data_IF_083772202505
#
_entry.id   IF_083772202505
#
_cell.length_a   1.000
_cell.length_b   1.000
_cell.length_c   1.000
_cell.angle_alpha   90.00
_cell.angle_beta   90.00
_cell.angle_gamma   90.00
#
_symmetry.space_group_name_H-M   'P 1'
#
loop_
_entity.id
_entity.type
_entity.pdbx_description
1 polymer ?
#
# COMPACT_ATOMS: atom_id res chain seq x y z
N UNK A 1 -13.32 15.08 20.00
CA UNK A 1 -12.86 14.03 19.45
C UNK A 1 -11.68 13.88 20.65
N UNK A 2 -11.69 12.31 20.96
CA UNK A 2 -11.12 11.60 22.06
C UNK A 2 -10.14 11.84 22.14
N UNK A 3 -9.02 12.02 22.69
CA UNK A 3 -7.74 12.45 22.35
C UNK A 3 -6.81 10.56 22.20
N UNK A 4 -5.95 11.14 21.18
CA UNK A 4 -5.93 9.70 20.46
C UNK A 4 -4.65 8.98 22.29
N UNK A 5 -4.02 10.05 22.84
CA UNK A 5 -3.17 9.62 24.10
C UNK A 5 -3.95 9.14 25.08
N UNK A 6 -5.45 9.22 25.60
CA UNK A 6 -6.32 9.23 26.09
C UNK A 6 -7.39 7.60 26.04
N UNK A 7 -7.14 7.70 24.72
CA UNK A 7 -7.34 6.56 23.97
C UNK A 7 -6.57 4.77 24.41
N UNK A 8 -5.25 5.17 24.30
CA UNK A 8 -4.71 4.13 24.60
C UNK A 8 -4.33 3.80 26.10
N UNK A 9 -4.47 4.71 27.28
CA UNK A 9 -4.40 5.15 28.01
C UNK A 9 -5.38 4.28 29.02
N UNK A 10 -6.79 4.62 28.48
CA UNK A 10 -7.99 3.58 28.70
C UNK A 10 -7.79 2.17 27.96
N UNK A 11 -7.16 2.03 27.15
CA UNK A 11 -6.75 0.53 26.38
C UNK A 11 -5.77 -0.13 27.31
N UNK A 12 -4.60 0.25 27.96
CA UNK A 12 -3.70 0.29 29.16
C UNK A 12 -4.36 -0.27 29.69
N UNK A 13 -4.96 0.08 30.62
CA UNK A 13 -5.74 0.24 32.27
C UNK A 13 -6.90 -1.22 32.22
N UNK A 14 -7.62 -1.43 31.05
CA UNK A 14 -8.15 -2.22 30.46
C UNK A 14 -7.36 -3.95 30.21
N UNK A 15 -6.43 -3.61 29.54
CA UNK A 15 -5.73 -4.74 29.18
C UNK A 15 -4.76 -5.35 30.60
N UNK A 16 -4.09 -4.24 31.59
CA UNK A 16 -3.78 -4.68 32.52
C UNK A 16 -4.78 -5.44 33.73
N UNK A 17 -6.07 -4.70 33.76
CA UNK A 17 -7.45 -5.68 34.18
C UNK A 17 -7.22 -6.87 33.55
N UNK A 18 -7.32 -7.33 32.49
CA UNK A 18 -7.63 -8.51 31.84
C UNK A 18 -6.35 -9.43 32.28
N UNK A 19 -5.09 -9.00 32.27
CA UNK A 19 -4.06 -9.96 32.69
C UNK A 19 -4.54 -10.34 33.88
N UNK A 20 -4.78 -9.18 34.75
CA UNK A 20 -4.82 -9.50 36.51
C UNK A 20 -6.38 -10.88 36.73
N UNK A 21 -7.16 -10.27 35.95
CA UNK A 21 -8.27 -11.49 36.08
C UNK A 21 -7.97 -12.74 35.07
N UNK A 22 -6.98 -13.04 33.81
CA UNK A 22 -6.68 -13.99 33.01
C UNK A 22 -5.08 -13.93 33.04
N UNK A 23 -4.62 -14.22 33.84
CA UNK A 23 -3.14 -14.33 33.82
C UNK A 23 -2.32 -14.96 33.07
N UNK A 24 -2.74 -16.26 32.23
CA UNK A 24 -2.57 -17.36 31.60
C UNK A 24 -3.08 -17.37 29.99
N UNK A 25 -3.73 -16.11 30.19
CA UNK A 25 -4.29 -15.91 28.44
C UNK A 25 -3.34 -15.01 28.05
N UNK A 26 -2.60 -15.42 26.56
CA UNK A 26 -1.56 -14.46 25.82
C UNK A 26 -2.28 -13.26 25.35
N UNK A 27 -3.65 -13.61 24.87
CA UNK A 27 -4.64 -12.28 24.81
C UNK A 27 -4.22 -11.22 25.50
N UNK A 28 -3.66 -11.05 26.81
CA UNK A 28 -4.00 -9.64 27.36
C UNK A 28 -2.55 -8.84 27.45
N UNK A 29 -1.65 -10.14 27.19
CA UNK A 29 -0.04 -9.52 26.75
C UNK A 29 0.08 -8.74 25.85
N UNK A 30 -0.55 -9.67 24.55
CA UNK A 30 -0.50 -9.14 23.24
C UNK A 30 -0.92 -7.85 23.31
N UNK A 31 -2.00 -7.77 23.80
CA UNK A 31 -2.91 -6.63 23.74
C UNK A 31 -2.28 -5.15 24.34
N UNK A 32 -1.75 -5.58 24.84
CA UNK A 32 -0.79 -4.87 26.54
C UNK A 32 0.50 -4.21 25.62
N UNK A 33 1.08 -5.02 24.89
CA UNK A 33 2.12 -4.81 24.24
C UNK A 33 1.85 -3.79 22.77
N UNK A 34 0.65 -3.98 22.34
CA UNK A 34 -0.09 -3.15 21.56
C UNK A 34 0.10 -1.94 21.88
N UNK A 35 -0.29 -2.11 22.78
CA UNK A 35 -0.73 -0.04 23.64
C UNK A 35 0.75 0.33 23.83
N UNK A 36 1.89 -0.28 24.38
CA UNK A 36 2.78 0.00 24.63
C UNK A 36 3.82 0.53 23.43
N UNK A 37 3.32 -0.20 22.31
CA UNK A 37 4.40 0.35 21.21
C UNK A 37 3.69 1.28 20.50
N UNK A 38 2.49 1.43 20.65
CA UNK A 38 1.34 3.05 20.24
C UNK A 38 2.01 4.07 21.15
N UNK A 39 2.20 3.52 22.73
CA UNK A 39 2.88 5.08 23.47
C UNK A 39 4.28 4.99 23.21
N UNK A 40 4.96 4.90 22.00
CA UNK A 40 6.27 4.96 22.03
C UNK A 40 7.20 3.80 22.85
N UNK A 41 6.68 3.25 23.46
CA UNK A 41 7.10 2.41 24.70
C UNK A 41 8.08 0.68 23.83
N UNK A 42 8.54 0.29 23.23
CA UNK A 42 8.84 -0.37 22.20
C UNK A 42 9.46 -1.52 23.16
N UNK A 43 10.17 -1.42 24.22
CA UNK A 43 11.02 -2.43 24.77
C UNK A 43 9.82 -2.83 25.54
N UNK A 44 9.09 -2.75 26.49
CA UNK A 44 8.19 -3.01 27.27
C UNK A 44 7.01 -3.48 26.10
N UNK A 45 6.80 -3.41 25.08
CA UNK A 45 5.90 -3.97 23.95
C UNK A 45 6.89 -5.30 23.81
N UNK A 46 7.83 -5.56 23.19
CA UNK A 46 9.26 -6.81 23.30
C UNK A 46 8.77 -7.92 24.79
N UNK A 47 8.96 -7.09 25.82
CA UNK A 47 8.67 -7.67 26.86
C UNK A 47 7.20 -8.87 26.69
N UNK A 48 6.33 -7.56 26.61
CA UNK A 48 4.64 -8.26 26.32
C UNK A 48 4.81 -9.00 25.60
N UNK A 49 4.97 -9.80 24.45
CA UNK A 49 5.29 -10.24 23.27
C UNK A 49 5.98 -11.43 23.91
N UNK A 50 6.95 -10.99 24.49
CA UNK A 50 7.67 -12.25 24.90
C UNK A 50 6.81 -12.90 26.07
N UNK A 51 6.05 -12.22 26.99
CA UNK A 51 5.22 -13.16 27.94
C UNK A 51 3.93 -13.83 27.08
N UNK A 52 3.57 -13.15 26.31
CA UNK A 52 2.56 -14.04 25.88
C UNK A 52 3.34 -14.97 25.04
N UNK A 53 3.85 -15.22 24.63
CA UNK A 53 4.75 -16.00 23.90
C UNK A 53 5.24 -17.50 24.83
N UNK A 54 5.29 -17.35 26.45
CA UNK A 54 5.50 -17.97 26.98
C UNK A 54 4.33 -18.96 27.42
N UNK A 55 3.34 -17.92 27.83
CA UNK A 55 1.85 -18.84 27.85
C UNK A 55 1.62 -19.60 26.94
N UNK A 56 2.12 -18.76 25.21
CA UNK A 56 1.06 -20.07 24.16
C UNK A 56 2.67 -19.45 22.86
N UNK A 57 3.66 -20.91 23.00
CA UNK A 57 4.34 -20.19 21.94
C UNK A 57 4.29 -20.08 19.96
N UNK A 58 2.70 -20.72 20.47
CA UNK A 58 2.10 -20.77 18.69
C UNK A 58 1.46 -19.38 18.62
N UNK A 59 1.41 -18.74 19.41
CA UNK A 59 0.48 -17.17 19.42
C UNK A 59 1.29 -16.29 18.73
N UNK A 60 0.09 -16.51 17.28
CA UNK A 60 0.73 -15.78 16.15
C UNK A 60 0.53 -14.41 16.04
N UNK A 61 -0.25 -13.84 16.97
CA UNK A 61 -0.03 -12.04 17.41
C UNK A 61 1.08 -11.57 17.85
N UNK A 62 1.31 -12.55 18.65
CA UNK A 62 2.55 -12.32 19.78
C UNK A 62 4.00 -12.27 18.62
N UNK A 63 3.70 -13.75 18.03
CA UNK A 63 4.88 -13.68 17.01
C UNK A 63 5.15 -12.50 15.93
N UNK A 64 4.17 -12.33 15.47
CA UNK A 64 3.81 -11.04 14.41
C UNK A 64 4.28 -9.55 15.40
N UNK A 65 3.98 -9.45 16.64
CA UNK A 65 4.16 -8.31 17.13
C UNK A 65 5.67 -8.11 17.31
N UNK A 66 6.78 -8.95 17.76
CA UNK A 66 7.78 -9.56 18.69
C UNK A 66 8.21 -9.38 16.64
N UNK A 67 8.45 -10.26 15.67
CA UNK A 67 8.82 -9.89 14.51
C UNK A 67 8.75 -8.10 13.82
N UNK A 68 7.49 -7.31 14.80
CA UNK A 68 7.43 -6.03 14.21
C UNK A 68 8.63 -5.17 14.71
N UNK A 69 8.76 -5.25 16.26
CA UNK A 69 9.27 -4.65 16.82
C UNK A 69 11.04 -4.48 16.74
N UNK A 70 11.16 -6.12 16.00
CA UNK A 70 12.63 -6.22 15.55
C UNK A 70 13.16 -5.57 14.09
N UNK A 71 12.07 -5.34 13.54
CA UNK A 71 12.04 -4.63 12.35
C UNK A 71 11.93 -3.09 12.85
N UNK A 72 11.30 -2.71 13.61
CA UNK A 72 11.41 -1.35 13.75
C UNK A 72 12.80 -1.45 15.23
N UNK A 73 13.32 -1.79 15.56
CA UNK A 73 14.42 -1.82 16.16
C UNK A 73 15.49 -1.82 15.31
N UNK A 74 15.60 -1.86 14.12
CA UNK A 74 16.45 -2.62 12.37
C UNK A 74 17.42 -3.38 13.06
N UNK A 75 17.03 -4.10 13.90
CA UNK A 75 17.45 -5.64 14.13
C UNK A 75 17.48 -6.66 13.12
N UNK A 76 17.37 -6.22 11.74
CA UNK A 76 17.15 -6.74 10.92
C UNK A 76 17.64 -8.67 10.58
N UNK A 77 19.07 -8.68 10.28
CA UNK A 77 19.28 -10.11 10.49
C UNK A 77 18.47 -10.82 11.85
N UNK A 78 18.38 -10.35 13.21
CA UNK A 78 17.28 -10.95 13.95
C UNK A 78 15.94 -10.93 13.43
N UNK A 79 15.54 -10.25 12.61
CA UNK A 79 13.63 -10.21 12.23
C UNK A 79 13.86 -11.25 11.41
N UNK A 80 15.34 -11.43 10.47
CA UNK A 80 14.93 -12.62 9.16
C UNK A 80 15.27 -13.81 10.20
N UNK A 81 16.20 -14.24 10.61
CA UNK A 81 16.23 -14.92 11.32
C UNK A 81 14.70 -15.88 12.35
N UNK A 82 14.22 -14.84 13.12
CA UNK A 82 13.03 -15.01 13.66
C UNK A 82 11.96 -15.43 12.77
N UNK A 83 11.32 -14.92 11.83
CA UNK A 83 10.82 -15.23 10.40
C UNK A 83 11.25 -16.74 10.42
N UNK A 84 11.95 -17.05 10.31
CA UNK A 84 12.74 -18.10 9.81
C UNK A 84 12.36 -19.16 10.70
N UNK A 85 12.31 -19.08 11.86
CA UNK A 85 12.69 -20.16 13.49
C UNK A 85 11.00 -20.29 13.04
N UNK A 86 10.08 -19.38 12.97
CA UNK A 86 8.23 -19.53 12.99
C UNK A 86 8.17 -19.49 11.54
N UNK A 87 8.68 -19.37 10.86
CA UNK A 87 8.10 -19.97 9.67
C UNK A 87 6.82 -20.55 9.35
N UNK A 88 6.77 -22.13 9.43
CA UNK A 88 5.77 -22.75 9.30
C UNK A 88 4.36 -22.26 9.42
N UNK A 89 4.58 -21.55 11.44
CA UNK A 89 3.35 -20.79 11.77
C UNK A 89 2.99 -19.72 10.59
N UNK A 90 4.12 -18.86 10.11
CA UNK A 90 3.35 -17.31 9.62
C UNK A 90 3.05 -18.09 7.93
N UNK A 91 3.51 -19.32 7.32
CA UNK A 91 3.17 -19.87 6.26
C UNK A 91 1.43 -20.82 6.31
N UNK A 92 1.11 -20.95 7.73
CA UNK A 92 -0.16 -21.37 7.69
C UNK A 92 -1.52 -21.00 7.35
N UNK A 93 -1.60 -19.29 7.20
CA UNK A 93 -2.64 -18.59 6.58
C UNK A 93 -1.65 -17.21 5.44
N UNK A 94 -2.27 -17.19 4.35
CA UNK A 94 -1.98 -15.93 3.58
C UNK A 94 -2.13 -14.89 4.25
N UNK A 95 -2.80 -14.58 4.67
CA UNK A 95 -2.71 -13.05 5.80
C UNK A 95 -1.62 -12.73 6.40
N UNK A 96 -1.14 -13.65 7.52
CA UNK A 96 0.46 -13.52 7.95
C UNK A 96 1.23 -13.10 7.30
N UNK A 97 1.79 -13.53 5.92
CA UNK A 97 2.48 -13.35 5.18
C UNK A 97 2.26 -12.28 4.62
N UNK A 98 1.29 -11.80 4.40
CA UNK A 98 0.56 -10.69 3.86
C UNK A 98 0.63 -9.07 4.55
N UNK A 99 1.08 -9.74 5.98
CA UNK A 99 0.82 -8.50 6.97
C UNK A 99 2.34 -8.51 7.14
N UNK A 100 3.22 -9.49 7.07
CA UNK A 100 4.86 -9.43 7.09
C UNK A 100 5.00 -8.76 5.63
N UNK A 101 5.06 -8.61 4.52
CA UNK A 101 5.41 -8.35 3.32
C UNK A 101 5.35 -6.88 3.70
N UNK A 102 3.75 -6.39 4.14
CA UNK A 102 3.74 -5.16 4.41
C UNK A 102 4.62 -4.57 5.25
N UNK A 103 4.72 -4.79 6.51
CA UNK A 103 5.19 -4.66 7.62
C UNK A 103 6.83 -4.25 7.31
N UNK A 104 7.56 -5.31 6.32
CA UNK A 104 9.03 -5.29 6.06
C UNK A 104 9.14 -4.28 4.97
N UNK A 105 7.96 -4.35 4.22
CA UNK A 105 8.13 -3.32 2.94
C UNK A 105 7.93 -2.14 3.10
N UNK A 106 7.55 -1.49 4.10
CA UNK A 106 6.68 0.25 4.87
C UNK A 106 7.93 0.72 5.26
N UNK A 107 9.10 -0.25 5.70
CA UNK A 107 10.73 -0.01 6.07
C UNK A 107 11.40 1.22 4.70
N UNK A 108 11.04 1.02 3.37
CA UNK A 108 11.20 1.33 2.08
C UNK A 108 11.35 3.12 2.47
N UNK A 109 9.71 3.48 3.46
CA UNK A 109 9.53 5.02 3.32
C UNK A 109 10.11 5.34 4.66
N UNK A 110 10.57 4.42 5.62
CA UNK A 110 11.06 5.24 7.03
C UNK A 110 12.72 5.76 6.37
N UNK A 111 12.62 7.28 7.11
CA UNK A 111 13.95 7.96 7.05
C UNK A 111 14.88 7.30 7.11
N UNK A 112 14.75 6.14 8.31
CA UNK A 112 16.06 5.46 8.81
C UNK A 112 16.79 4.53 7.74
N UNK A 113 15.82 4.39 6.64
CA UNK A 113 16.72 3.61 5.69
C UNK A 113 17.18 4.35 4.45
N UNK A 114 16.85 5.88 4.55
CA UNK A 114 17.52 6.51 3.45
C UNK A 114 19.51 6.66 3.81
N UNK A 115 19.74 6.70 2.68
CA UNK A 115 21.28 6.54 2.52
C UNK A 115 21.46 7.86 1.92
N UNK A 116 21.16 9.24 2.00
CA UNK A 116 21.43 10.40 1.57
C UNK A 116 21.96 10.68 2.97
N UNK A 117 23.79 11.05 3.29
CA UNK A 117 24.55 12.01 4.22
C UNK A 117 24.71 11.20 5.72
N UNK A 118 24.95 9.84 5.76
CA UNK A 118 25.49 9.68 6.92
C UNK A 118 26.44 9.25 7.19
N UNK A 119 27.36 9.42 8.28
CA UNK A 119 28.71 8.84 8.77
C UNK A 119 28.83 8.01 8.54
N UNK A 120 30.48 7.82 8.48
CA UNK A 120 30.97 5.85 8.27
C UNK A 120 30.45 4.95 8.87
N UNK A 121 29.86 5.36 10.13
CA UNK A 121 29.28 3.71 10.97
C UNK A 121 28.08 3.56 10.60
N UNK A 122 27.37 4.16 9.96
CA UNK A 122 26.13 3.92 9.56
C UNK A 122 26.39 3.08 8.23
N UNK A 123 27.08 3.22 7.25
CA UNK A 123 27.19 2.84 6.07
C UNK A 123 28.29 1.71 6.77
N UNK A 124 28.88 1.31 7.80
CA UNK A 124 29.47 -0.10 8.20
C UNK A 124 28.34 -0.78 8.82
N UNK A 125 27.22 -0.82 9.14
CA UNK A 125 25.94 -1.34 9.79
C UNK A 125 25.16 -1.64 8.81
N UNK A 126 25.02 -0.75 7.63
CA UNK A 126 24.72 -1.41 6.66
C UNK A 126 24.76 -2.30 5.61
N UNK A 127 26.85 -2.64 5.80
CA UNK A 127 26.85 -3.50 4.92
C UNK A 127 27.15 -4.69 5.77
N UNK A 128 27.37 -4.63 7.05
CA UNK A 128 27.14 -5.68 7.81
C UNK A 128 25.77 -6.54 7.85
N UNK A 129 24.42 -5.95 8.26
CA UNK A 129 23.42 -6.09 7.74
C UNK A 129 23.43 -6.98 6.69
N UNK A 130 23.76 -6.27 5.05
CA UNK A 130 23.61 -7.14 3.91
C UNK A 130 24.55 -7.81 3.90
N UNK A 131 25.73 -8.53 4.44
CA UNK A 131 26.08 -9.50 4.41
C UNK A 131 25.39 -10.70 5.22
N UNK A 132 24.91 -10.09 6.60
CA UNK A 132 23.83 -11.07 6.60
C UNK A 132 22.56 -11.57 6.41
N UNK A 133 21.91 -10.57 5.48
CA UNK A 133 20.84 -10.45 4.92
C UNK A 133 21.02 -11.79 3.58
N UNK A 134 22.26 -11.66 3.42
CA UNK A 134 22.48 -12.22 2.01
C UNK A 134 23.21 -14.11 2.63
N UNK A 135 23.65 -14.24 4.24
CA UNK A 135 24.04 -15.42 4.57
C UNK A 135 22.74 -16.63 4.55
N UNK A 136 21.24 -15.69 5.12
CA UNK A 136 20.10 -16.05 5.16
C UNK A 136 19.86 -15.81 4.31
N UNK A 137 19.37 -15.49 2.97
CA UNK A 137 18.61 -15.16 2.05
C UNK A 137 19.70 -16.67 0.98
N UNK A 138 20.79 -17.16 1.57
CA UNK A 138 21.42 -18.61 0.72
C UNK A 138 21.03 -19.31 1.05
N UNK A 139 20.77 -19.00 2.85
CA UNK A 139 20.03 -20.62 3.31
C UNK A 139 18.65 -20.89 3.21
N UNK A 140 17.70 -19.46 3.28
CA UNK A 140 16.47 -19.65 3.09
C UNK A 140 15.86 -18.84 1.81
N UNK A 141 15.99 -19.26 0.62
CA UNK A 141 15.72 -18.89 -0.27
C UNK A 141 14.40 -18.36 -0.75
N UNK A 142 13.27 -18.68 0.29
CA UNK A 142 11.91 -18.36 0.41
C UNK A 142 12.03 -17.01 1.68
N UNK A 143 12.59 -16.89 2.18
CA UNK A 143 12.44 -15.85 3.62
C UNK A 143 12.14 -14.24 2.82
N UNK A 144 10.79 -13.96 2.64
CA UNK A 144 10.30 -12.39 2.26
C UNK A 144 11.11 -11.86 2.93
N UNK A 145 11.10 -11.47 4.31
CA UNK A 145 11.99 -10.59 5.42
C UNK A 145 13.05 -10.08 4.61
N UNK A 146 13.99 -11.17 4.55
CA UNK A 146 15.11 -11.16 4.07
C UNK A 146 15.40 -10.37 2.76
N UNK A 147 14.44 -11.12 1.88
CA UNK A 147 14.39 -10.61 0.24
C UNK A 147 14.10 -9.07 0.19
N UNK A 148 12.81 -8.62 1.44
CA UNK A 148 12.52 -7.33 1.21
C UNK A 148 13.54 -6.30 1.59
N UNK A 149 13.84 -6.75 2.75
CA UNK A 149 15.26 -5.98 3.32
C UNK A 149 16.34 -5.72 2.09
N UNK A 150 17.05 -6.88 2.05
CA UNK A 150 18.05 -7.00 1.10
C UNK A 150 17.33 -6.23 -0.60
N UNK A 151 16.47 -6.09 -1.24
CA UNK A 151 15.95 -5.31 -2.31
C UNK A 151 15.75 -4.01 -2.00
N UNK A 152 15.69 -3.88 -0.87
CA UNK A 152 15.40 -1.95 -0.08
C UNK A 152 17.02 -1.66 -0.75
N UNK A 153 17.42 -2.12 0.29
CA UNK A 153 19.35 -1.68 0.04
C UNK A 153 19.83 -1.80 -1.31
N UNK A 154 19.71 -2.99 -1.72
CA UNK A 154 20.34 -3.19 -3.08
C UNK A 154 20.00 -1.96 -4.07
N UNK A 155 18.31 -1.31 -3.76
CA UNK A 155 18.03 -0.72 -4.66
C UNK A 155 18.15 1.05 -4.45
N UNK A 156 18.75 1.05 -3.20
CA UNK A 156 19.23 2.06 -2.56
C UNK A 156 20.70 2.30 -2.49
N UNK A 157 21.42 1.05 -3.00
CA UNK A 157 22.85 1.29 -3.58
C UNK A 157 22.68 1.62 -4.81
N UNK A 158 21.81 1.80 -5.86
CA UNK A 158 21.70 1.32 -7.47
C UNK A 158 22.65 -0.09 -7.72
N UNK A 159 22.38 -0.94 -7.46
CA UNK A 159 23.08 -2.20 -7.52
C UNK A 159 21.89 -2.39 -8.40
N UNK A 160 22.48 -2.96 -9.37
CA UNK A 160 21.75 -3.69 -11.14
C UNK A 160 22.16 -5.23 -11.56
N UNK A 161 23.27 -5.80 -10.58
CA UNK A 161 23.57 -7.21 -11.08
C UNK A 161 22.85 -8.29 -11.34
N UNK A 162 22.85 -8.99 -11.82
CA UNK A 162 21.84 -10.34 -12.47
C UNK A 162 21.05 -10.72 -11.13
N UNK A 163 21.86 -11.42 -9.90
CA UNK A 163 21.74 -11.77 -8.76
C UNK A 163 20.62 -10.72 -8.16
N UNK A 164 20.62 -9.90 -8.37
CA UNK A 164 19.82 -8.03 -7.84
C UNK A 164 18.78 -8.44 -8.50
N UNK A 165 18.86 -8.18 -9.55
CA UNK A 165 17.19 -8.32 -10.70
C UNK A 165 16.51 -9.56 -10.48
N UNK A 166 16.72 -10.86 -10.17
CA UNK A 166 16.17 -12.07 -9.80
C UNK A 166 15.29 -11.81 -8.53
N UNK A 167 15.97 -10.97 -7.35
CA UNK A 167 15.99 -10.78 -6.04
C UNK A 167 14.58 -9.32 -6.06
N UNK A 168 14.46 -8.80 -7.15
CA UNK A 168 13.91 -7.78 -7.61
C UNK A 168 12.47 -8.49 -8.14
N UNK A 169 12.44 -9.25 -9.19
CA UNK A 169 11.45 -9.89 -9.60
C UNK A 169 10.94 -10.25 -8.65
N UNK A 170 11.30 -11.79 -7.69
CA UNK A 170 10.64 -12.16 -6.59
C UNK A 170 10.25 -11.52 -5.38
N UNK A 171 10.52 -10.26 -5.56
CA UNK A 171 10.17 -8.98 -4.10
C UNK A 171 8.95 -8.47 -5.25
N UNK A 172 8.69 -8.02 -6.47
CA UNK A 172 7.47 -7.32 -7.53
C UNK A 172 6.62 -8.29 -7.10
N UNK A 173 6.10 -9.56 -7.20
CA UNK A 173 5.79 -10.46 -7.61
C UNK A 173 4.73 -11.08 -5.81
N UNK A 174 5.25 -10.41 -4.87
CA UNK A 174 4.58 -10.52 -3.48
C UNK A 174 3.43 -9.71 -3.19
N UNK A 175 2.68 -10.63 -3.08
CA UNK A 175 1.51 -9.52 -1.99
C UNK A 175 1.42 -8.80 -1.00
N UNK A 176 1.03 -7.70 -1.39
CA UNK A 176 1.19 -6.82 -0.01
C UNK A 176 2.24 -6.26 0.23
N UNK A 177 3.53 -5.91 -0.20
CA UNK A 177 4.44 -5.11 -0.98
C UNK A 177 4.18 -3.71 -0.96
N UNK A 178 4.20 -2.54 -0.19
CA UNK A 178 4.45 -1.25 -0.36
C UNK A 178 4.72 -0.75 -1.53
N UNK A 179 3.48 -0.27 -2.02
CA UNK A 179 3.64 0.32 -3.94
C UNK A 179 4.52 1.16 -3.91
N UNK A 180 4.93 1.93 -3.35
CA UNK A 180 6.26 3.01 -3.76
C UNK A 180 7.50 1.85 -3.80
N UNK A 181 7.53 0.88 -3.00
CA UNK A 181 8.72 -0.39 -3.17
C UNK A 181 8.41 -0.93 -4.54
N UNK A 182 7.17 -1.58 -4.68
CA UNK A 182 6.91 -1.89 -6.04
C UNK A 182 7.18 -1.20 -7.05
N UNK A 183 6.16 -0.03 -7.28
CA UNK A 183 7.27 0.90 -8.14
C UNK A 183 8.53 1.07 -8.63
N UNK A 184 8.93 1.08 -7.85
CA UNK A 184 10.91 1.95 -8.02
C UNK A 184 11.52 0.34 -8.39
N UNK A 185 11.38 -1.27 -7.90
CA UNK A 185 11.27 -2.37 -8.67
C UNK A 185 11.05 -2.29 -9.72
N UNK A 186 9.85 -2.10 -9.82
CA UNK A 186 9.18 -2.40 -11.61
C UNK A 186 9.86 -1.63 -12.76
N UNK A 187 10.61 -0.13 -12.12
CA UNK A 187 10.88 0.67 -13.40
C UNK A 187 12.34 0.33 -13.01
N UNK A 188 13.49 -0.43 -12.20
CA UNK A 188 14.82 -0.99 -12.70
C UNK A 188 14.27 -2.07 -13.43
N UNK A 189 13.27 -2.71 -13.17
CA UNK A 189 13.38 -4.30 -14.47
C UNK A 189 12.88 -3.82 -15.18
N UNK A 190 12.32 -2.60 -15.87
CA UNK A 190 11.57 -2.27 -17.52
C UNK A 190 12.67 -1.42 -17.80
N UNK A 191 14.08 -1.25 -17.29
CA UNK A 191 14.88 -1.19 -17.99
C UNK A 191 15.51 -2.00 -19.11
N UNK A 192 15.16 -3.24 -18.44
CA UNK A 192 15.64 -4.56 -19.34
C UNK A 192 14.54 -5.66 -20.20
N UNK A 193 13.28 -5.37 -19.49
CA UNK A 193 12.16 -5.58 -19.71
C UNK A 193 11.36 -4.65 -20.00
N UNK A 194 10.57 -3.66 -21.13
CA UNK A 194 9.72 -3.04 -21.35
C UNK A 194 8.22 -3.46 -21.15
N UNK A 195 8.18 -4.72 -21.32
CA UNK A 195 6.35 -5.42 -21.54
C UNK A 195 6.12 -5.52 -19.71
N UNK A 196 7.04 -5.95 -19.42
CA UNK A 196 6.87 -6.35 -17.52
C UNK A 196 6.06 -4.95 -17.22
N UNK A 197 6.43 -3.52 -17.26
CA UNK A 197 5.52 -2.12 -16.79
C UNK A 197 4.14 -2.69 -17.51
N UNK A 198 3.46 -3.13 -18.11
CA UNK A 198 2.34 -2.84 -18.81
C UNK A 198 1.61 -4.41 -18.40
N UNK A 199 2.19 -5.41 -17.68
CA UNK A 199 1.43 -6.21 -17.28
C UNK A 199 0.45 -6.34 -15.82
N UNK A 200 -1.00 -6.49 -16.47
CA UNK A 200 -1.99 -6.91 -15.56
C UNK A 200 -2.15 -7.46 -14.39
N UNK A 201 -1.49 -8.74 -14.59
CA UNK A 201 -0.97 -9.39 -13.28
C UNK A 201 0.10 -8.74 -12.34
N UNK A 202 0.60 -7.55 -12.87
CA UNK A 202 1.71 -6.50 -11.65
C UNK A 202 1.24 -5.77 -11.23
N UNK A 203 0.23 -4.97 -12.16
CA UNK A 203 -0.85 -4.01 -12.19
C UNK A 203 -2.08 -4.17 -10.86
N UNK A 204 -2.49 -5.74 -10.90
CA UNK A 204 -3.28 -6.17 -9.89
C UNK A 204 -3.27 -6.45 -8.28
N UNK A 205 -1.74 -5.75 -8.07
CA UNK A 205 -1.08 -6.23 -6.67
C UNK A 205 -0.67 -5.06 -6.34
N UNK A 206 -0.95 -3.82 -6.95
CA UNK A 206 -0.91 -1.88 -6.38
C UNK A 206 -2.53 -1.97 -5.25
N UNK A 207 -1.89 -1.99 -4.49
CA UNK A 207 -3.17 -0.99 -4.00
C UNK A 207 -3.70 0.60 -4.09
N UNK A 208 -2.60 1.13 -4.79
CA UNK A 208 -3.13 2.79 -4.98
C UNK A 208 -2.31 2.64 -5.87
N UNK A 209 -1.87 4.24 -6.65
CA UNK A 209 -1.15 4.73 -7.32
C UNK A 209 0.40 5.16 -6.64
N UNK A 210 1.30 4.48 -7.22
CA UNK A 210 2.66 5.47 -6.77
C UNK A 210 2.43 7.02 -6.98
N UNK A 211 2.90 7.66 -5.49
CA UNK A 211 3.26 9.55 -5.94
C UNK A 211 4.20 9.57 -6.75
N UNK A 212 4.80 8.96 -7.59
CA UNK A 212 5.66 9.41 -8.21
C UNK A 212 5.02 8.68 -9.51
N UNK A 213 4.20 7.94 -10.39
CA UNK A 213 3.40 7.85 -11.01
C UNK A 213 2.79 8.48 -11.71
N UNK A 214 1.87 9.15 -10.97
CA UNK A 214 1.14 10.07 -11.51
C UNK A 214 1.34 11.06 -12.84
N UNK A 215 0.70 11.31 -13.58
CA UNK A 215 1.17 12.07 -14.63
C UNK A 215 1.92 11.22 -15.72
N UNK A 216 2.12 9.89 -15.52
CA UNK A 216 2.85 8.64 -16.40
C UNK A 216 1.65 8.16 -17.41
N UNK A 217 1.59 7.98 -18.68
CA UNK A 217 0.82 5.92 -19.02
C UNK A 217 0.38 5.14 -17.94
N UNK A 218 1.69 4.72 -17.19
CA UNK A 218 1.34 3.86 -16.20
C UNK A 218 0.38 4.22 -15.11
N UNK A 219 0.07 5.30 -14.68
CA UNK A 219 -1.23 5.58 -13.83
C UNK A 219 -2.05 5.63 -14.28
N UNK A 220 -2.63 5.86 -15.48
CA UNK A 220 -3.43 5.77 -16.23
C UNK A 220 -4.06 4.14 -16.71
N UNK A 221 -2.81 3.33 -16.80
CA UNK A 221 -2.85 2.08 -17.00
C UNK A 221 -3.14 1.29 -15.66
N UNK A 222 -2.59 1.58 -15.04
CA UNK A 222 -2.93 1.08 -13.30
C UNK A 222 -4.46 1.75 -13.14
N UNK A 223 -5.27 2.70 -13.33
CA UNK A 223 -6.69 3.19 -13.32
C UNK A 223 -7.51 2.50 -13.62
N UNK A 224 -6.82 1.95 -15.07
CA UNK A 224 -8.06 1.20 -15.82
C UNK A 224 -8.06 -0.25 -15.47
N UNK A 225 -6.88 -1.22 -14.54
CA UNK A 225 -7.30 -2.26 -14.33
C UNK A 225 -7.85 -1.83 -12.87
N UNK A 226 -7.73 -1.09 -12.08
CA UNK A 226 -8.60 -0.96 -10.69
C UNK A 226 -9.80 -0.65 -11.25
N UNK A 227 -10.77 -0.01 -12.18
CA UNK A 227 -11.74 -0.52 -12.99
C UNK A 227 -12.03 -1.48 -13.23
N UNK A 228 -11.32 -2.59 -14.15
CA UNK A 228 -11.27 -3.61 -14.35
C UNK A 228 -11.45 -4.32 -13.25
N UNK A 229 -11.30 -4.41 -12.48
CA UNK A 229 -11.41 -5.20 -10.83
C UNK A 229 -12.23 -5.42 -10.29
N UNK A 230 -13.37 -4.08 -10.81
CA UNK A 230 -14.72 -3.96 -9.91
C UNK A 230 -14.47 -2.96 -8.60
N UNK A 231 -13.50 -2.98 -8.12
CA UNK A 231 -12.54 -2.55 -6.37
C UNK A 231 -13.41 -1.03 -6.55
N UNK A 232 -14.45 -0.37 -6.14
CA UNK A 232 -15.01 0.63 -6.26
C UNK A 232 -14.11 1.48 -5.06
N UNK A 233 -13.50 0.85 -3.63
CA UNK A 233 -12.87 1.32 -2.93
C UNK A 233 -10.98 1.91 -3.67
N UNK A 234 -10.60 1.14 -4.38
CA UNK A 234 -9.38 1.03 -5.13
C UNK A 234 -9.66 2.12 -6.21
N UNK A 235 -10.54 2.38 -6.78
CA UNK A 235 -11.34 3.22 -8.17
C UNK A 235 -11.52 4.74 -7.68
N UNK A 236 -12.41 4.59 -6.37
CA UNK A 236 -12.23 6.40 -5.84
C UNK A 236 -10.91 6.67 -5.08
N UNK A 237 -10.26 5.71 -4.61
CA UNK A 237 -9.21 6.30 -4.34
C UNK A 237 -8.37 6.79 -5.27
N UNK A 238 -7.50 6.01 -5.47
CA UNK A 238 -7.17 6.28 -7.24
C UNK A 238 -7.32 7.71 -7.99
N UNK A 239 -8.63 7.92 -8.78
CA UNK A 239 -9.14 8.90 -8.59
C UNK A 239 -9.23 10.48 -7.68
N UNK A 240 -9.43 10.38 -6.17
CA UNK A 240 -9.05 11.48 -5.59
C UNK A 240 -7.48 11.31 -5.57
N UNK A 241 -6.63 10.59 -5.44
CA UNK A 241 -5.22 11.04 -5.49
C UNK A 241 -4.69 11.50 -7.01
N UNK A 242 -5.07 11.38 -7.99
CA UNK A 242 -5.31 12.11 -9.01
C UNK A 242 -5.60 13.72 -8.63
N UNK A 243 -7.31 14.52 -8.27
CA UNK A 243 -7.50 14.96 -7.68
C UNK A 243 -6.72 15.84 -7.04
N UNK A 244 -6.08 15.13 -5.76
CA UNK A 244 -5.07 16.07 -4.94
C UNK A 244 -3.72 16.40 -5.30
N UNK A 245 -2.93 15.99 -6.53
CA UNK A 245 -2.30 16.39 -6.74
C UNK A 245 -2.29 16.70 -8.17
N UNK A 246 -3.20 17.73 -8.09
CA UNK A 246 -3.99 18.43 -9.34
C UNK A 246 -3.86 18.31 -10.97
N UNK A 247 -3.66 16.80 -11.15
CA UNK A 247 -3.29 16.36 -12.66
C UNK A 247 -5.22 15.33 -12.66
N UNK A 248 -4.71 15.00 -14.09
CA UNK A 248 -5.89 14.63 -14.53
C UNK A 248 -5.61 13.44 -15.70
N UNK A 249 -6.64 12.23 -15.11
CA UNK A 249 -6.25 10.62 -15.97
C UNK A 249 -6.43 11.54 -17.38
N UNK A 250 -5.69 10.80 -18.04
CA UNK A 250 -6.15 10.86 -19.74
C UNK A 250 -7.59 10.81 -20.19
N UNK A 251 -8.21 10.98 -21.37
CA UNK A 251 -9.33 11.14 -21.60
C UNK A 251 -10.23 9.72 -21.71
N UNK A 252 -9.41 8.68 -22.01
CA UNK A 252 -9.77 7.59 -22.09
C UNK A 252 -10.46 6.62 -20.71
N UNK A 253 -8.87 7.25 -19.81
CA UNK A 253 -9.55 7.08 -18.57
C UNK A 253 -10.54 7.51 -17.67
N UNK A 254 -10.93 8.98 -17.70
CA UNK A 254 -11.79 9.54 -17.57
C UNK A 254 -13.58 9.37 -18.04
N UNK A 255 -13.36 8.41 -18.99
CA UNK A 255 -14.50 8.14 -19.86
C UNK A 255 -14.98 6.97 -19.35
N UNK A 256 -14.10 5.79 -18.84
CA UNK A 256 -14.05 4.35 -18.05
C UNK A 256 -14.53 4.73 -16.50
N UNK A 257 -13.90 5.65 -16.09
CA UNK A 257 -14.23 5.89 -15.11
C UNK A 257 -15.78 6.20 -14.69
N UNK A 258 -16.16 7.26 -15.72
CA UNK A 258 -17.75 7.83 -15.42
C UNK A 258 -18.65 6.71 -15.81
N UNK A 259 -17.98 6.15 -16.63
CA UNK A 259 -18.68 4.59 -17.29
C UNK A 259 -18.70 3.93 -16.40
N UNK A 260 -17.83 3.40 -15.39
CA UNK A 260 -17.64 2.64 -14.07
C UNK A 260 -18.78 3.16 -12.65
N UNK A 261 -18.52 4.44 -12.73
CA UNK A 261 -19.39 4.72 -11.46
C UNK A 261 -21.30 4.73 -12.22
N UNK A 262 -21.62 5.42 -13.54
CA UNK A 262 -22.43 5.31 -13.42
C UNK A 262 -23.40 4.15 -14.07
N UNK A 263 -22.97 2.99 -14.10
CA UNK A 263 -23.33 1.46 -14.20
C UNK A 263 -23.55 0.98 -12.75
N UNK A 264 -22.89 1.50 -11.76
CA UNK A 264 -22.92 1.70 -9.86
C UNK A 264 -24.08 2.45 -9.66
N UNK A 265 -24.36 3.06 -10.82
CA UNK A 265 -25.49 4.27 -9.84
C UNK A 265 -24.81 4.90 -8.80
N UNK A 266 -23.24 5.26 -8.81
CA UNK A 266 -22.75 5.81 -8.22
C UNK A 266 -22.66 7.62 -8.39
N UNK A 267 -22.94 8.51 -7.49
CA UNK A 267 -23.61 9.80 -8.11
C UNK A 267 -22.43 10.72 -6.68
N UNK A 268 -21.34 11.35 -7.39
CA UNK A 268 -20.48 12.26 -6.50
C UNK A 268 -19.78 13.07 -7.35
N UNK A 269 -19.75 14.82 -7.00
CA UNK A 269 -18.66 15.35 -7.52
C UNK A 269 -17.72 15.06 -8.57
N UNK A 270 -17.27 13.77 -8.28
CA UNK A 270 -16.11 13.46 -9.33
C UNK A 270 -16.49 13.37 -10.58
N UNK A 271 -18.19 13.01 -10.97
CA UNK A 271 -18.52 12.71 -12.30
C UNK A 271 -18.73 14.43 -13.02
N UNK A 272 -18.98 15.49 -12.41
CA UNK A 272 -18.79 16.57 -12.85
C UNK A 272 -17.27 17.16 -13.33
N UNK A 273 -16.80 16.76 -12.44
CA UNK A 273 -15.24 17.17 -13.24
C UNK A 273 -14.85 16.13 -14.40
N UNK A 274 -15.41 14.81 -14.09
CA UNK A 274 -14.94 14.23 -15.49
C UNK A 274 -15.94 14.65 -16.67
N UNK A 275 -17.03 15.46 -17.19
CA UNK A 275 -17.58 15.26 -17.39
C UNK A 275 -17.16 16.43 -18.28
N UNK A 276 -16.77 17.62 -17.45
CA UNK A 276 -15.80 18.71 -17.66
C UNK A 276 -14.85 18.86 -18.73
N UNK A 277 -14.02 17.86 -18.35
CA UNK A 277 -12.59 17.65 -18.53
C UNK A 277 -12.65 16.39 -20.24
N UNK A 278 -14.01 15.53 -20.67
CA UNK A 278 -14.24 15.43 -21.31
C UNK A 278 -14.60 16.22 -22.38
N UNK A 279 -15.75 17.16 -22.40
CA UNK A 279 -16.06 18.14 -22.87
C UNK A 279 -15.08 19.14 -23.35
N UNK A 280 -13.85 19.30 -22.54
CA UNK A 280 -13.03 20.90 -22.81
C UNK A 280 -11.65 19.90 -23.81
N UNK A 281 -12.01 18.69 -23.81
CA UNK A 281 -10.93 17.84 -24.10
C UNK A 281 -11.97 17.28 -25.93
N UNK A 282 -12.53 18.09 -26.21
CA UNK A 282 -13.48 17.75 -27.47
C UNK A 282 -14.05 16.31 -27.20
N UNK A 283 -14.24 15.59 -26.37
CA UNK A 283 -15.05 14.38 -26.19
C UNK A 283 -16.16 14.10 -25.75
N UNK A 284 -17.15 14.35 -26.31
CA UNK A 284 -18.35 13.62 -26.44
C UNK A 284 -18.78 12.72 -27.10
N UNK A 285 -20.32 11.71 -26.37
CA UNK A 285 -20.78 11.05 -26.79
C UNK A 285 -22.27 11.04 -25.56
N UNK A 286 -23.41 10.41 -26.07
CA UNK A 286 -24.50 9.74 -25.38
C UNK A 286 -24.41 9.90 -24.06
N UNK A 287 -23.05 8.62 -23.27
CA UNK A 287 -22.94 8.68 -21.97
C UNK A 287 -22.56 9.88 -21.48
N UNK A 288 -21.87 10.87 -21.77
CA UNK A 288 -21.45 12.08 -21.04
C UNK A 288 -22.63 12.80 -21.40
N UNK A 289 -23.44 12.99 -22.29
CA UNK A 289 -24.45 14.03 -22.27
C UNK A 289 -25.69 13.20 -21.55
N UNK A 290 -26.15 12.05 -20.98
CA UNK A 290 -26.61 11.55 -20.61
C UNK A 290 -26.26 11.60 -19.26
N UNK A 291 -24.57 11.61 -18.77
CA UNK A 291 -24.56 12.19 -17.08
C UNK A 291 -24.60 13.78 -17.14
N UNK A 292 -24.71 14.12 -17.74
CA UNK A 292 -24.78 16.27 -17.94
C UNK A 292 -26.10 16.46 -17.35
N UNK A 293 -27.73 15.55 -18.09
CA UNK A 293 -28.81 15.78 -17.64
C UNK A 293 -28.72 15.55 -16.22
N UNK A 294 -28.68 14.02 -15.88
CA UNK A 294 -28.42 13.58 -14.62
C UNK A 294 -28.20 14.33 -13.25
N UNK A 295 -27.01 14.94 -13.51
CA UNK A 295 -26.43 15.90 -12.88
C UNK A 295 -26.91 16.86 -12.59
N UNK A 296 -27.93 17.65 -13.51
CA UNK A 296 -28.03 18.59 -13.46
C UNK A 296 -29.53 18.33 -12.58
N UNK A 297 -30.05 17.61 -13.24
CA UNK A 297 -31.59 17.18 -12.06
C UNK A 297 -31.30 16.59 -10.77
N UNK A 298 -29.89 16.43 -10.61
CA UNK A 298 -29.60 16.49 -8.85
C UNK A 298 -29.12 17.35 -8.20
N UNK A 299 -28.73 18.69 -8.90
CA UNK A 299 -27.93 20.04 -8.43
C UNK A 299 -26.67 19.53 -8.25
N UNK A 300 -25.97 19.34 -9.09
CA UNK A 300 -24.57 18.65 -8.75
C UNK A 300 -24.16 19.23 -10.27
N UNK A 301 -24.66 20.00 -10.76
CA UNK A 301 -24.34 20.70 -12.20
C UNK A 301 -24.69 22.21 -12.30
N UNK A 302 -23.61 22.95 -12.08
CA UNK A 302 -24.31 24.60 -12.00
C UNK A 302 -24.58 25.50 -13.23
N UNK A 303 -23.68 25.20 -14.33
CA UNK A 303 -23.57 25.32 -15.55
C UNK A 303 -24.79 25.23 -16.42
N UNK A 304 -25.89 25.86 -16.38
CA UNK A 304 -26.94 25.59 -17.64
C UNK A 304 -27.14 25.97 -18.78
N UNK A 305 -26.16 27.05 -19.07
CA UNK A 305 -25.60 27.58 -20.62
C UNK A 305 -24.42 26.83 -21.00
N UNK A 306 -23.92 26.37 -20.45
CA UNK A 306 -22.59 25.07 -21.35
C UNK A 306 -23.26 24.10 -21.40
N UNK A 307 -23.94 23.25 -20.36
CA UNK A 307 -25.18 22.33 -20.31
C UNK A 307 -26.03 22.36 -22.00
N UNK A 308 -26.75 23.17 -22.08
CA UNK A 308 -27.76 23.40 -23.13
C UNK A 308 -26.91 23.33 -24.38
N UNK A 309 -25.63 24.54 -24.13
CA UNK A 309 -25.01 24.23 -25.85
C UNK A 309 -24.55 22.69 -25.80
N UNK A 310 -23.67 22.24 -25.11
CA UNK A 310 -23.12 20.98 -25.47
C UNK A 310 -24.12 19.68 -25.65
N UNK A 311 -25.29 19.56 -24.84
CA UNK A 311 -26.35 18.73 -25.46
C UNK A 311 -27.06 19.35 -26.63
N UNK A 312 -27.35 20.31 -27.20
CA UNK A 312 -27.55 20.99 -28.68
C UNK A 312 -26.92 20.55 -29.37
N UNK A 313 -25.42 20.00 -29.28
CA UNK A 313 -24.60 19.86 -30.37
C UNK A 313 -24.56 18.35 -30.86
N UNK A 314 -25.16 17.24 -29.54
CA UNK A 314 -25.32 15.78 -29.80
C UNK A 314 -26.58 15.39 -29.77
N UNK A 315 -27.30 16.11 -30.25
CA UNK A 315 -29.00 15.85 -30.63
C UNK A 315 -30.25 15.69 -29.29
N UNK A 316 -29.30 16.06 -28.04
CA UNK A 316 -30.19 15.82 -26.67
C UNK A 316 -30.91 16.82 -26.40
N UNK A 317 -31.18 18.14 -27.18
CA UNK A 317 -31.92 19.29 -26.96
C UNK A 317 -32.84 18.79 -27.75
N UNK A 318 -33.99 17.99 -27.28
CA UNK A 318 -35.92 17.44 -27.18
C UNK A 318 -36.00 16.55 -26.40
N UNK A 319 -36.87 17.26 -25.40
CA UNK A 319 -38.03 17.17 -24.50
C UNK A 319 -37.82 16.89 -23.05
N UNK A 320 -38.77 17.29 -22.38
CA UNK A 320 -38.67 18.19 -20.97
C UNK A 320 -38.26 17.32 -19.94
#
# INVERSE_FOLDING_TARGET
>A
MLDQKLLIDIHIIKFQDYVRRKPNRPFGYYGLGVQYKLAGKPAMADKLFTDALKHDPHYIPALLGKLEILLDEKRYAAAARFYDKNRALFCRKKIYIKRINRMTSSLYMSKSTSMRGKNLFSRLVLKENQIFLTRIQTKSKNNPVSNILLSIFRLKSGRKDEKTLNLFRFCLELDEINDKLRWDLLKVLSEKEPKLLFTGKIAGLFSSIPENAFGTDYADFLMINFINSGNVKKVMGAFSGYLAKHMAPGKKVLWRYLYFLRERNIWDPSLSYCCQKLIDSGWGDHLVAGTIKELYKRGMWDNLKEMENYLSLYEYAQYP
#
